data_IF_598122257782
#
_entry.id   IF_598122257782
#
_cell.length_a   1.000
_cell.length_b   1.000
_cell.length_c   1.000
_cell.angle_alpha   90.00
_cell.angle_beta   90.00
_cell.angle_gamma   90.00
#
_symmetry.space_group_name_H-M   'P 1'
#
loop_
_entity.id
_entity.type
_entity.pdbx_description
1 polymer ?
#
# COMPACT_ATOMS: atom_id res chain seq x y z
N UNK A 1 -0.06 -5.99 11.88
CA UNK A 1 0.08 -4.88 11.36
C UNK A 1 0.28 -5.09 9.93
N UNK A 2 -0.76 -3.88 9.58
CA UNK A 2 -0.51 -4.10 7.97
C UNK A 2 0.43 -2.12 7.42
N UNK A 3 1.54 -2.13 6.58
CA UNK A 3 1.96 -1.07 6.04
C UNK A 3 1.91 -1.35 4.74
N UNK A 4 1.47 0.00 4.34
CA UNK A 4 1.69 0.52 2.87
C UNK A 4 2.77 0.93 2.38
N UNK A 5 3.42 1.02 1.37
CA UNK A 5 4.67 1.73 1.03
C UNK A 5 4.07 2.22 -0.63
N UNK A 6 4.34 3.34 -1.39
CA UNK A 6 4.19 3.89 -2.85
C UNK A 6 5.47 3.96 -3.12
N UNK A 7 6.00 3.71 -4.32
CA UNK A 7 6.95 4.24 -5.20
C UNK A 7 6.54 4.14 -6.67
N UNK A 8 7.52 5.19 -7.21
CA UNK A 8 6.98 5.80 -8.97
C UNK A 8 8.68 5.73 -9.18
N UNK A 9 8.70 5.07 -10.59
CA UNK A 9 9.91 5.12 -11.41
C UNK A 9 10.63 4.21 -10.13
N UNK A 10 10.94 3.33 -9.75
CA UNK A 10 11.31 2.84 -8.79
C UNK A 10 11.78 4.04 -7.30
N UNK A 11 11.26 4.58 -7.42
CA UNK A 11 11.77 5.52 -5.92
C UNK A 11 11.00 5.33 -5.09
N UNK A 12 10.66 5.23 -3.82
CA UNK A 12 10.02 6.15 -2.62
C UNK A 12 9.55 7.23 -2.82
N UNK A 13 8.21 6.89 -2.29
CA UNK A 13 7.63 8.15 -2.19
C UNK A 13 7.12 8.31 -0.68
N UNK A 14 6.66 7.01 -0.46
CA UNK A 14 5.98 6.81 0.98
C UNK A 14 5.77 5.87 1.24
N UNK A 15 5.75 5.57 2.65
CA UNK A 15 5.38 4.17 3.57
C UNK A 15 4.55 4.93 5.00
N UNK A 16 4.20 4.08 5.30
CA UNK A 16 3.15 4.10 6.97
C UNK A 16 2.67 2.95 6.98
N UNK A 17 1.91 2.77 8.23
CA UNK A 17 0.84 1.94 8.61
C UNK A 17 -0.63 2.11 8.41
N UNK A 18 -0.99 1.42 8.25
CA UNK A 18 -2.30 0.96 7.70
C UNK A 18 -3.09 0.72 9.51
N UNK A 19 -4.05 1.55 9.52
CA UNK A 19 -4.95 1.46 10.38
C UNK A 19 -6.26 0.40 10.11
N UNK A 20 -6.13 -0.54 10.08
CA UNK A 20 -7.41 -1.47 9.69
C UNK A 20 -8.00 -2.41 10.61
N UNK A 21 -9.88 -2.42 10.78
CA UNK A 21 -10.56 -2.89 11.61
C UNK A 21 -10.10 -4.78 11.62
N UNK A 22 -9.98 -5.41 12.56
CA UNK A 22 -10.06 -6.80 12.84
C UNK A 22 -11.15 -7.61 11.96
N UNK A 23 -10.50 -8.04 10.77
CA UNK A 23 -10.59 -9.14 9.63
C UNK A 23 -11.35 -9.92 10.31
N UNK A 24 -12.18 -11.04 9.74
CA UNK A 24 -12.22 -12.21 10.63
C UNK A 24 -12.03 -12.90 9.39
N UNK A 25 -11.84 -14.22 10.12
CA UNK A 25 -11.88 -15.56 8.99
C UNK A 25 -12.74 -15.64 8.00
N UNK A 26 -12.18 -15.63 6.22
CA UNK A 26 -13.06 -15.90 5.31
C UNK A 26 -14.10 -14.02 4.92
N UNK A 27 -13.40 -13.01 5.73
CA UNK A 27 -14.16 -11.75 5.96
C UNK A 27 -12.91 -11.05 4.82
N UNK A 28 -13.59 -10.16 4.20
CA UNK A 28 -12.60 -8.77 3.70
C UNK A 28 -12.95 -7.46 3.87
N UNK A 29 -11.87 -6.72 3.55
CA UNK A 29 -11.85 -5.68 3.99
C UNK A 29 -11.97 -4.43 2.93
N UNK A 30 -12.95 -3.67 2.58
CA UNK A 30 -12.26 -2.71 1.46
C UNK A 30 -12.33 -1.18 1.55
N UNK A 31 -10.96 -0.69 1.12
CA UNK A 31 -10.69 1.06 1.37
C UNK A 31 -10.78 0.89 -0.32
N UNK A 32 -11.45 2.56 0.16
CA UNK A 32 -11.83 3.14 -1.06
C UNK A 32 -10.41 4.02 -1.75
N UNK A 33 -9.59 4.24 -3.26
CA UNK A 33 -8.93 4.59 -3.62
C UNK A 33 -8.12 5.51 -2.50
N UNK A 34 -9.29 6.76 -3.00
CA UNK A 34 -9.27 7.67 -2.28
C UNK A 34 -9.27 8.50 -1.34
N UNK A 35 -9.11 7.33 -0.37
CA UNK A 35 -9.46 7.72 1.10
C UNK A 35 -7.62 6.99 2.17
N UNK A 36 -7.40 6.73 0.92
CA UNK A 36 -6.32 5.83 1.46
C UNK A 36 -5.07 6.79 1.56
N UNK A 37 -4.14 6.66 2.70
CA UNK A 37 -2.85 7.29 2.61
C UNK A 37 -1.96 7.90 2.00
N UNK A 38 -1.67 7.20 0.67
CA UNK A 38 -0.88 7.37 -0.61
C UNK A 38 -1.29 7.92 -1.35
N UNK A 39 -3.21 8.38 -1.25
CA UNK A 39 -3.66 8.94 -2.45
C UNK A 39 -3.23 10.25 -2.92
N UNK A 40 -2.74 11.47 -1.92
CA UNK A 40 -2.28 12.57 -1.54
C UNK A 40 -1.06 12.76 -2.33
N UNK A 41 -0.18 11.77 -2.45
CA UNK A 41 1.19 11.43 -2.56
C UNK A 41 1.06 10.78 -4.34
N UNK A 42 0.06 9.73 -4.42
CA UNK A 42 -0.11 9.54 -5.67
C UNK A 42 -0.97 10.58 -6.39
N UNK A 43 -1.71 11.84 -6.07
CA UNK A 43 -2.59 12.52 -7.03
C UNK A 43 -1.81 13.54 -7.15
N UNK A 44 -0.56 13.93 -6.18
CA UNK A 44 0.62 14.99 -6.75
C UNK A 44 1.48 14.39 -7.46
N UNK A 45 1.35 13.39 -8.47
CA UNK A 45 2.63 12.71 -8.98
C UNK A 45 2.14 12.96 -10.62
N UNK A 46 3.14 13.46 -10.99
CA UNK A 46 3.20 13.29 -12.72
C UNK A 46 4.29 12.12 -12.94
N UNK A 47 3.89 10.80 -12.68
CA UNK A 47 4.92 9.65 -12.84
C UNK A 47 4.14 9.09 -13.77
N UNK A 48 4.78 8.40 -14.90
CA UNK A 48 4.49 6.98 -15.72
C UNK A 48 4.04 5.99 -14.80
N UNK A 49 4.94 5.22 -13.72
CA UNK A 49 4.71 4.45 -13.40
C UNK A 49 4.39 4.52 -11.84
N UNK A 50 3.57 3.97 -11.13
CA UNK A 50 3.43 4.33 -9.80
C UNK A 50 2.68 2.91 -9.30
N UNK A 51 3.61 2.22 -8.35
CA UNK A 51 2.96 0.95 -7.64
C UNK A 51 2.82 1.24 -6.01
N UNK A 52 1.57 0.48 -5.58
CA UNK A 52 1.41 0.16 -4.30
C UNK A 52 1.74 -1.16 -3.47
N UNK A 53 2.66 -1.17 -2.68
CA UNK A 53 2.70 -2.45 -2.31
C UNK A 53 2.16 -2.07 -0.51
N UNK A 54 1.17 -3.62 -0.02
CA UNK A 54 0.44 -3.54 1.17
C UNK A 54 1.22 -4.71 1.42
N UNK A 55 1.89 -4.27 2.81
CA UNK A 55 2.75 -5.66 3.51
C UNK A 55 1.77 -5.94 5.13
N UNK A 56 1.34 -7.35 5.04
CA UNK A 56 1.07 -7.82 6.81
C UNK A 56 2.21 -8.21 7.13
N UNK A 57 2.69 -7.29 8.47
CA UNK A 57 3.24 -8.49 9.18
C UNK A 57 2.78 -8.38 10.43
N UNK A 58 4.17 -9.48 11.54
CA UNK A 58 3.45 -10.00 13.03
C UNK A 58 3.84 -8.39 13.57
N UNK A 59 2.98 -8.40 14.69
CA UNK A 59 2.87 -7.16 15.53
C UNK A 59 3.69 -7.61 16.35
N UNK A 60 3.71 -8.78 17.34
CA UNK A 60 4.17 -9.19 18.32
C UNK A 60 4.80 -10.64 18.00
N UNK A 61 5.97 -11.33 18.83
CA UNK A 61 6.98 -12.16 18.64
C UNK A 61 5.75 -13.72 18.58
N UNK A 62 6.24 -14.82 17.95
CA UNK A 62 5.60 -15.40 18.45
C UNK A 62 6.06 -16.60 18.58
N UNK A 63 5.71 -18.22 19.03
CA UNK A 63 6.79 -19.00 19.25
C UNK A 63 7.82 -19.59 17.87
N UNK A 64 7.34 -18.78 16.90
CA UNK A 64 8.20 -19.62 15.86
C UNK A 64 9.00 -18.42 14.68
N UNK A 65 8.46 -17.36 15.12
CA UNK A 65 9.15 -16.17 14.66
C UNK A 65 8.95 -14.73 15.63
N UNK A 66 10.05 -14.10 15.18
CA UNK A 66 9.65 -12.66 15.62
C UNK A 66 9.08 -11.73 15.21
N UNK A 67 8.87 -10.58 16.36
CA UNK A 67 7.99 -9.18 15.49
C UNK A 67 8.89 -8.70 14.39
N UNK A 68 7.61 -8.05 13.78
CA UNK A 68 7.80 -7.62 12.50
C UNK A 68 8.06 -8.67 11.50
N UNK A 69 7.96 -9.98 11.17
CA UNK A 69 8.08 -10.93 10.31
C UNK A 69 6.77 -10.65 9.19
N UNK A 70 7.40 -10.57 7.96
CA UNK A 70 6.15 -10.32 6.54
C UNK A 70 5.71 -11.70 6.69
N UNK A 71 4.29 -11.63 6.69
CA UNK A 71 3.45 -12.70 6.34
C UNK A 71 2.86 -12.70 5.01
N UNK A 72 2.77 -11.51 4.57
CA UNK A 72 2.43 -11.51 3.35
C UNK A 72 3.01 -9.88 2.65
N UNK A 73 2.70 -10.20 1.27
CA UNK A 73 2.76 -9.27 0.62
C UNK A 73 1.80 -9.19 -0.59
N UNK A 74 1.23 -7.75 -1.11
CA UNK A 74 0.62 -7.38 -2.32
C UNK A 74 0.99 -6.30 -3.20
N UNK A 75 1.14 -6.23 -4.40
CA UNK A 75 2.04 -4.70 -5.05
C UNK A 75 0.82 -5.03 -5.92
N UNK A 76 0.48 -3.29 -6.20
CA UNK A 76 -0.61 -3.22 -7.45
C UNK A 76 -0.17 -1.98 -8.39
N UNK A 77 0.39 -1.83 -9.45
CA UNK A 77 0.31 -1.05 -10.26
C UNK A 77 -0.74 -0.11 -10.40
N UNK A 78 -0.93 1.36 -10.10
CA UNK A 78 -1.63 2.30 -10.36
C UNK A 78 -1.44 2.88 -11.83
N UNK A 79 -2.84 3.59 -11.95
CA UNK A 79 -2.90 4.40 -13.27
C UNK A 79 -1.60 4.81 -13.11
N UNK A 80 -1.29 5.31 -14.34
CA UNK A 80 -0.34 6.43 -14.62
C UNK A 80 -1.72 8.10 -14.90
N UNK A 81 -1.34 9.13 -13.73
CA UNK A 81 -1.93 10.48 -13.66
C UNK A 81 -1.87 11.28 -15.04
N UNK A 82 -1.15 10.75 -15.81
CA UNK A 82 -0.73 11.68 -16.97
C UNK A 82 -2.57 11.53 -17.89
N UNK A 83 -2.39 13.12 -17.53
CA UNK A 83 -3.81 13.90 -18.24
C UNK A 83 -3.24 13.44 -19.54
N UNK A 84 -4.36 12.83 -20.08
CA UNK A 84 -4.15 12.15 -22.19
C UNK A 84 -4.62 13.98 -22.55
N UNK A 85 -3.42 15.06 -22.52
CA UNK A 85 -3.80 15.75 -23.31
C UNK A 85 -3.85 15.15 -25.57
N UNK A 86 -5.41 15.38 -25.63
CA UNK A 86 -5.28 15.18 -26.80
C UNK A 86 -4.75 16.29 -27.08
N UNK A 87 -4.02 15.66 -28.46
CA UNK A 87 -3.11 16.57 -29.67
C UNK A 87 -4.42 17.03 -30.44
#
# INVERSE_FOLDING_TARGET
EFSWYISADGYNLGSGKLSLPSIKPQSSYAVDWQSGPWYSLWNSLSSEEVFLTITAKLLNSTRWVEAGHIVSTAQVQLPATRNIVPH
#
